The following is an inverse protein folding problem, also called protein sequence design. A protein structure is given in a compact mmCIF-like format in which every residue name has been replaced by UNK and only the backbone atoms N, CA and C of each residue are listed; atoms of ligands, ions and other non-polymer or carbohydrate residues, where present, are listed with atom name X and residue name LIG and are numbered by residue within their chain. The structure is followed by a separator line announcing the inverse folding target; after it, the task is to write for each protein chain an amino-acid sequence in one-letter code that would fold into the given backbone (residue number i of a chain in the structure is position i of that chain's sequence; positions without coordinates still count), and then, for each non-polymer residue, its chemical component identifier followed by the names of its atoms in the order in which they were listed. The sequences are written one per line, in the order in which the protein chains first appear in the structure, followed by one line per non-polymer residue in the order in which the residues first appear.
data_IF_552301255874
#
_entry.id   IF_552301255874
#
_cell.length_a   1.000
_cell.length_b   1.000
_cell.length_c   1.000
_cell.angle_alpha   90.00
_cell.angle_beta   90.00
_cell.angle_gamma   90.00
#
_symmetry.space_group_name_H-M   'P 1'
#
loop_
_entity.id
_entity.type
_entity.pdbx_description
1 polymer ?
#
# COMPACT_ATOMS: atom_id res chain seq x y z
N UNK A 1 -16.73 5.24 8.10
CA UNK A 1 -16.85 3.71 7.82
C UNK A 1 -15.05 3.67 7.24
N UNK A 2 -14.34 2.82 7.83
CA UNK A 2 -13.50 2.12 7.56
C UNK A 2 -13.32 1.40 6.35
N UNK A 3 -12.73 2.26 5.38
CA UNK A 3 -12.11 1.43 4.16
C UNK A 3 -11.63 0.40 4.50
N UNK A 4 -11.48 -0.45 4.37
CA UNK A 4 -10.39 -2.01 4.54
C UNK A 4 -10.03 -2.71 3.28
N UNK A 5 -9.24 -2.46 2.54
CA UNK A 5 -9.33 -2.87 0.85
C UNK A 5 -9.10 -4.57 1.24
N UNK A 6 -8.32 -5.10 2.10
CA UNK A 6 -8.29 -6.70 2.01
C UNK A 6 -9.39 -7.15 2.29
N UNK A 7 -10.23 -6.58 3.31
CA UNK A 7 -11.92 -7.51 3.51
C UNK A 7 -13.09 -6.70 2.38
N UNK A 8 -13.01 -5.79 1.73
CA UNK A 8 -13.54 -5.60 0.31
C UNK A 8 -12.99 -6.78 -0.70
N UNK A 9 -11.86 -7.20 -0.82
CA UNK A 9 -11.65 -8.36 -2.16
C UNK A 9 -12.18 -9.36 -1.62
N UNK A 10 -12.21 -9.84 -0.47
CA UNK A 10 -12.36 -11.35 0.06
C UNK A 10 -14.16 -11.24 0.19
N UNK A 11 -14.98 -10.69 0.07
CA UNK A 11 -15.96 -10.24 0.56
C UNK A 11 -17.14 -10.03 -1.26
N UNK A 12 -16.21 -8.82 -1.81
CA UNK A 12 -16.70 -8.16 -2.86
C UNK A 12 -16.32 -7.84 -4.26
N UNK A 13 -15.82 -9.09 -4.53
CA UNK A 13 -14.13 -8.92 -5.21
C UNK A 13 -14.82 -7.98 -6.83
N UNK A 14 -15.88 -7.83 -7.24
CA UNK A 14 -16.49 -6.47 -8.24
C UNK A 14 -16.22 -5.70 -7.74
N UNK A 15 -16.67 -5.23 -6.77
CA UNK A 15 -16.06 -3.64 -6.13
C UNK A 15 -14.71 -3.24 -5.70
N UNK A 16 -14.13 -4.20 -5.36
CA UNK A 16 -12.12 -4.60 -4.84
C UNK A 16 -11.80 -4.06 -6.72
N UNK A 17 -12.48 -4.57 -7.45
CA UNK A 17 -11.66 -4.86 -9.09
C UNK A 17 -12.18 -3.23 -9.47
N UNK A 18 -13.47 -2.72 -9.47
CA UNK A 18 -14.12 -1.47 -10.26
C UNK A 18 -13.01 0.01 -9.11
N UNK A 19 -13.15 -0.46 -8.05
CA UNK A 19 -11.84 0.22 -6.96
C UNK A 19 -10.38 0.46 -7.59
N UNK A 20 -9.80 -0.56 -7.31
CA UNK A 20 -8.74 -1.09 -8.47
C UNK A 20 -8.07 0.20 -9.38
N UNK A 21 -9.52 -0.47 -10.24
CA UNK A 21 -9.36 0.47 -11.28
C UNK A 21 -9.16 2.10 -11.36
N UNK A 22 -9.99 2.88 -11.18
CA UNK A 22 -10.25 3.58 -10.62
C UNK A 22 -9.26 4.18 -9.91
N UNK A 23 -8.26 3.34 -9.17
CA UNK A 23 -7.21 4.12 -8.15
C UNK A 23 -6.04 4.07 -9.33
N UNK A 24 -5.96 3.68 -10.27
CA UNK A 24 -4.77 3.11 -11.28
C UNK A 24 -4.92 4.49 -12.68
N UNK A 25 -6.49 4.37 -12.35
CA UNK A 25 -6.64 5.76 -13.60
C UNK A 25 -6.15 7.02 -12.91
N UNK A 26 -6.59 6.95 -11.61
CA UNK A 26 -6.32 8.69 -10.78
C UNK A 26 -4.95 8.63 -10.65
N UNK A 27 -4.13 7.72 -10.85
CA UNK A 27 -2.51 7.48 -10.61
C UNK A 27 -1.69 7.88 -11.81
N UNK A 28 -2.72 7.23 -13.33
CA UNK A 28 -1.80 7.60 -14.28
C UNK A 28 -2.01 9.14 -14.44
N UNK A 29 -3.72 9.63 -14.04
CA UNK A 29 -3.71 10.79 -14.61
C UNK A 29 -2.74 11.72 -13.43
N UNK A 30 -2.35 11.18 -12.27
CA UNK A 30 -1.03 12.24 -11.52
C UNK A 30 -2.13 13.16 -10.37
N UNK A 31 -3.48 12.57 -9.97
CA UNK A 31 -4.18 12.71 -8.79
C UNK A 31 -4.17 12.43 -7.73
N UNK A 32 -3.17 11.42 -7.70
CA UNK A 32 -2.60 10.65 -6.33
C UNK A 32 -1.12 10.25 -6.64
N UNK A 33 -0.22 10.66 -5.68
CA UNK A 33 0.79 10.54 -5.90
C UNK A 33 1.30 9.59 -4.15
N UNK A 34 1.49 8.17 -4.44
CA UNK A 34 1.54 7.28 -3.41
C UNK A 34 3.51 7.27 -2.66
N UNK A 35 3.06 7.83 -1.90
CA UNK A 35 4.62 7.91 -1.25
C UNK A 35 4.87 7.02 -0.60
N UNK A 36 6.43 6.43 -1.18
CA UNK A 36 6.74 5.31 -1.00
C UNK A 36 8.26 5.73 0.36
N UNK A 37 7.93 5.96 1.31
CA UNK A 37 8.90 5.88 2.25
C UNK A 37 10.33 5.66 2.00
N UNK A 38 10.26 4.15 1.96
CA UNK A 38 11.52 3.78 2.06
C UNK A 38 11.35 1.97 1.50
N UNK A 39 12.40 1.40 0.32
CA UNK A 39 12.76 0.15 -0.39
C UNK A 39 13.37 -0.31 0.20
N UNK A 40 13.08 -1.87 0.84
CA UNK A 40 14.29 -2.51 2.21
C UNK A 40 14.24 -3.99 1.14
N UNK A 41 15.50 -4.30 0.98
CA UNK A 41 15.48 -5.78 0.69
C UNK A 41 14.91 -6.80 1.71
N UNK A 42 14.14 -7.79 1.05
CA UNK A 42 13.30 -8.93 1.75
C UNK A 42 14.26 -9.89 2.65
N UNK A 43 15.50 -9.41 2.48
CA UNK A 43 16.48 -10.56 3.76
C UNK A 43 16.60 -9.36 4.79
N UNK A 44 16.00 -8.31 4.45
CA UNK A 44 16.35 -7.11 5.88
C UNK A 44 14.56 -7.04 6.07
N UNK A 45 13.81 -7.90 6.20
CA UNK A 45 12.48 -7.49 6.28
C UNK A 45 12.36 -7.35 8.10
N UNK A 46 13.26 -7.68 9.20
CA UNK A 46 13.64 -7.72 10.66
C UNK A 46 13.34 -5.92 10.46
N UNK A 47 14.28 -5.26 9.65
CA UNK A 47 14.78 -3.64 10.08
C UNK A 47 13.43 -3.11 9.38
N UNK A 48 12.46 -3.56 8.54
CA UNK A 48 11.62 -2.89 8.12
C UNK A 48 10.23 -3.22 9.14
N UNK A 49 10.35 -4.33 9.97
CA UNK A 49 9.51 -4.05 11.27
C UNK A 49 9.68 -3.29 11.96
N UNK A 50 10.95 -3.07 12.63
CA UNK A 50 11.56 -2.31 13.39
C UNK A 50 11.77 -0.93 13.04
N UNK A 51 10.97 -0.42 11.69
CA UNK A 51 11.46 0.90 11.35
C UNK A 51 9.10 1.11 11.41
N UNK A 52 8.23 0.30 11.49
CA UNK A 52 7.72 0.69 12.00
C UNK A 52 6.77 0.88 12.93
N UNK A 53 7.32 -0.18 14.11
CA UNK A 53 7.43 -0.13 15.55
C UNK A 53 7.34 0.85 15.78
N UNK A 54 8.26 2.41 15.28
CA UNK A 54 8.98 3.37 16.00
C UNK A 54 8.36 4.89 14.92
N UNK A 55 6.92 4.25 14.70
CA UNK A 55 6.52 4.95 13.62
C UNK A 55 7.42 6.50 12.44
N UNK A 56 8.46 5.75 12.19
CA UNK A 56 9.70 7.05 12.16
C UNK A 56 9.39 6.78 10.46
N UNK A 57 8.63 5.78 9.71
CA UNK A 57 7.99 5.80 8.19
C UNK A 57 6.95 6.63 7.91
N UNK A 58 6.69 7.67 7.64
CA UNK A 58 6.00 8.68 7.08
C UNK A 58 6.00 8.36 5.83
N UNK A 59 5.30 7.08 5.23
CA UNK A 59 4.39 6.51 4.18
C UNK A 59 4.61 5.27 3.94
N UNK A 60 4.39 4.46 2.87
CA UNK A 60 4.78 2.90 2.78
C UNK A 60 6.20 2.47 3.22
N UNK A 61 6.13 1.34 3.26
CA UNK A 61 7.43 0.58 3.15
C UNK A 61 7.73 -0.33 2.38
N UNK A 62 8.57 -0.97 1.24
CA UNK A 62 7.86 -1.84 0.49
C UNK A 62 9.12 -2.52 0.37
N UNK A 63 8.89 -4.03 0.39
CA UNK A 63 10.11 -5.18 0.75
C UNK A 63 10.36 -5.28 -1.07
N UNK A 64 11.68 -5.16 -1.26
CA UNK A 64 11.78 -5.70 -2.50
C UNK A 64 13.34 -7.26 -2.67
N UNK A 65 12.24 -8.20 -3.68
CA UNK A 65 13.44 -9.00 -3.44
C UNK A 65 14.49 -9.06 -3.76
#
# INVERSE_FOLDING_TARGET
MTYRIAKLRDRHPDWFRDDLLELIRLLREGSIHPVVAQRIPLADARRAHELLETAAAQGKLVLIP
#
